data_IF_922244992410
#
_entry.id   IF_922244992410
#
_cell.length_a   1.000
_cell.length_b   1.000
_cell.length_c   1.000
_cell.angle_alpha   90.00
_cell.angle_beta   90.00
_cell.angle_gamma   90.00
#
_symmetry.space_group_name_H-M   'P 1'
#
loop_
_entity.id
_entity.type
_entity.pdbx_description
1 polymer ?
#
# COMPACT_ATOMS: atom_id res chain seq x y z
N UNK A 1 -6.07 10.65 -8.40
CA UNK A 1 -5.21 11.38 -7.03
C UNK A 1 -4.30 11.87 -6.93
N UNK A 2 -3.70 12.92 -6.99
CA UNK A 2 -2.79 13.95 -6.92
C UNK A 2 -1.90 13.98 -5.80
N UNK A 3 -2.10 13.02 -5.12
CA UNK A 3 -1.46 13.25 -3.58
C UNK A 3 -0.31 13.03 -3.54
N UNK A 4 0.62 13.60 -3.45
CA UNK A 4 2.06 13.81 -3.10
C UNK A 4 2.55 12.73 -1.94
N UNK A 5 2.34 11.95 -1.83
CA UNK A 5 2.99 10.78 -0.44
C UNK A 5 4.34 10.05 -1.25
N UNK A 6 5.16 10.22 -0.06
CA UNK A 6 6.72 9.67 -0.41
C UNK A 6 6.23 8.17 -0.37
N UNK A 7 6.11 7.41 -1.51
CA UNK A 7 5.59 5.80 -1.88
C UNK A 7 7.11 5.24 -1.99
N UNK A 8 8.11 6.08 -1.99
CA UNK A 8 9.30 5.13 -1.92
C UNK A 8 9.82 5.08 -0.06
N UNK A 9 9.29 6.12 0.45
CA UNK A 9 9.31 5.88 1.97
C UNK A 9 8.38 4.74 2.55
N UNK A 10 7.52 4.84 1.86
CA UNK A 10 6.32 3.74 2.44
C UNK A 10 6.85 2.38 2.05
N UNK A 11 6.97 2.24 0.85
CA UNK A 11 7.84 0.93 0.19
C UNK A 11 9.14 0.01 0.45
N UNK A 12 10.45 1.32 0.86
CA UNK A 12 11.05 0.90 2.46
C UNK A 12 10.67 0.41 3.33
N UNK A 13 9.60 1.11 3.84
CA UNK A 13 8.97 0.97 5.33
C UNK A 13 8.67 -0.53 5.37
N UNK A 14 8.15 -0.76 4.43
CA UNK A 14 7.36 -2.22 4.29
C UNK A 14 7.95 -3.27 4.28
N UNK A 15 8.95 -2.92 2.94
CA UNK A 15 9.97 -4.03 2.82
C UNK A 15 10.93 -4.27 3.83
N UNK A 16 11.48 -2.95 4.96
CA UNK A 16 12.33 -3.20 6.23
C UNK A 16 11.34 -3.93 7.05
N UNK A 17 9.79 -3.72 7.56
CA UNK A 17 9.37 -4.15 8.54
C UNK A 17 9.01 -5.35 8.58
N UNK A 18 9.36 -6.31 9.77
CA UNK A 18 8.60 -7.55 9.87
C UNK A 18 7.37 -7.78 9.18
N UNK A 19 6.41 -8.79 8.92
CA UNK A 19 5.39 -9.05 8.25
C UNK A 19 4.04 -9.03 9.43
N UNK A 20 4.30 -9.56 10.74
CA UNK A 20 4.04 -9.78 12.10
C UNK A 20 3.47 -8.36 12.65
N UNK A 21 4.62 -7.47 12.74
CA UNK A 21 4.40 -6.38 12.83
C UNK A 21 3.55 -5.47 11.86
N UNK A 22 3.76 -5.28 10.85
CA UNK A 22 2.92 -4.84 9.68
C UNK A 22 1.43 -5.24 9.85
N UNK A 23 0.97 -6.34 9.70
CA UNK A 23 -0.14 -6.81 10.54
C UNK A 23 -1.21 -6.66 11.69
N UNK A 24 0.06 -6.43 12.55
CA UNK A 24 -0.60 -6.14 13.80
C UNK A 24 -1.11 -4.35 13.68
N UNK A 25 -0.30 -4.12 12.69
CA UNK A 25 -0.46 -2.13 12.37
C UNK A 25 -1.34 -1.64 11.74
N UNK A 26 -1.29 -2.55 10.42
CA UNK A 26 -2.45 -2.02 8.86
C UNK A 26 -3.83 -3.15 9.40
N UNK A 27 -3.89 -3.91 10.24
CA UNK A 27 -5.35 -4.93 10.24
C UNK A 27 -5.80 -4.45 11.34
N UNK A 28 -6.88 -3.26 10.56
CA UNK A 28 -7.80 -2.77 11.33
C UNK A 28 -9.25 -3.34 10.97
N UNK A 29 -10.63 -2.52 11.35
CA UNK A 29 -11.63 -2.63 10.40
C UNK A 29 -12.21 -2.55 9.47
N UNK A 30 -11.46 -1.58 8.81
CA UNK A 30 -11.46 -1.55 7.23
C UNK A 30 -10.11 -2.27 6.55
N UNK A 31 -9.27 -2.15 7.14
CA UNK A 31 -8.53 -3.15 6.24
C UNK A 31 -8.07 -4.71 6.63
N UNK A 32 -8.76 -5.27 6.10
CA UNK A 32 -9.00 -6.92 6.71
C UNK A 32 -7.67 -7.49 6.43
N UNK A 33 -7.61 -8.53 6.80
CA UNK A 33 -6.35 -9.67 6.23
C UNK A 33 -6.34 -10.32 5.00
N UNK A 34 -7.36 -10.14 3.96
CA UNK A 34 -7.83 -10.35 2.91
C UNK A 34 -6.76 -8.97 1.88
N UNK A 35 -6.99 -7.62 2.84
CA UNK A 35 -6.40 -6.68 2.01
C UNK A 35 -4.41 -6.54 2.50
N UNK A 36 -4.63 -6.92 3.87
CA UNK A 36 -3.15 -7.36 3.94
C UNK A 36 -2.30 -8.58 2.96
N UNK A 37 -2.79 -9.38 2.74
CA UNK A 37 -2.21 -10.79 1.90
C UNK A 37 -1.83 -10.02 0.56
N UNK A 38 -2.97 -9.64 0.11
CA UNK A 38 -2.96 -8.65 -1.33
C UNK A 38 -1.76 -7.61 -1.50
N UNK A 39 -1.73 -7.18 -0.48
CA UNK A 39 -0.91 -5.69 0.21
C UNK A 39 0.51 -6.57 -0.32
N UNK A 40 0.83 -7.14 0.69
CA UNK A 40 2.28 -8.35 0.92
C UNK A 40 2.43 -8.95 -0.60
N UNK A 41 1.38 -9.58 -1.19
CA UNK A 41 1.70 -10.17 -2.45
C UNK A 41 2.03 -9.10 -3.79
N UNK A 42 1.11 -7.80 -3.33
CA UNK A 42 1.65 -6.86 -4.34
C UNK A 42 3.15 -6.45 -4.09
N UNK A 43 3.41 -6.06 -2.86
CA UNK A 43 4.86 -5.79 -2.41
C UNK A 43 5.96 -6.73 -2.96
N UNK A 44 5.75 -7.72 -2.66
CA UNK A 44 7.10 -9.07 -3.07
C UNK A 44 6.69 -9.24 -4.57
N UNK A 45 5.81 -9.01 -5.13
CA UNK A 45 5.83 -8.78 -7.01
C UNK A 45 6.72 -8.01 -7.47
N UNK A 46 6.76 -6.83 -6.73
CA UNK A 46 6.99 -5.05 -7.53
C UNK A 46 8.62 -4.89 -6.74
N UNK A 47 9.30 -4.29 -7.55
CA UNK A 47 10.12 -3.06 -6.57
C UNK A 47 9.69 -1.95 -6.40
N UNK A 48 10.40 -1.04 -5.90
CA UNK A 48 10.22 0.15 -5.26
C UNK A 48 9.53 1.32 -6.43
N UNK A 49 9.87 1.25 -7.26
CA UNK A 49 9.77 1.80 -8.54
C UNK A 49 8.19 1.75 -9.42
N UNK A 50 7.87 0.18 -9.62
CA UNK A 50 6.65 -0.43 -9.72
C UNK A 50 5.72 -0.09 -8.90
N UNK A 51 6.08 -0.27 -7.43
CA UNK A 51 5.25 -0.04 -6.24
C UNK A 51 4.93 1.74 -6.18
N UNK A 52 5.52 2.51 -6.25
CA UNK A 52 5.10 4.00 -6.52
C UNK A 52 4.31 3.99 -7.49
N UNK A 53 4.52 3.20 -9.00
CA UNK A 53 3.85 3.47 -9.99
C UNK A 53 2.08 2.90 -9.67
N UNK A 54 2.35 1.62 -9.08
CA UNK A 54 0.94 0.83 -8.97
C UNK A 54 0.25 1.63 -8.16
N UNK A 55 1.05 2.52 -7.16
CA UNK A 55 0.12 2.85 -5.95
C UNK A 55 -0.14 4.41 -6.33
N UNK A 56 0.38 5.03 -6.77
CA UNK A 56 0.02 6.36 -7.81
C UNK A 56 -1.43 6.45 -8.69
N UNK A 57 -1.31 5.22 -9.83
CA UNK A 57 -1.76 4.79 -10.69
C UNK A 57 -3.24 4.47 -10.12
N UNK A 58 -2.97 3.63 -9.50
CA UNK A 58 -3.45 2.34 -8.24
C UNK A 58 -3.61 1.19 -9.43
N UNK A 59 -3.11 1.07 -10.16
CA UNK A 59 -2.39 -0.39 -10.39
C UNK A 59 -2.34 -1.42 -9.77
N UNK A 60 -2.09 -2.17 -10.63
CA UNK A 60 -1.62 -3.89 -9.77
C UNK A 60 -0.81 -4.35 -10.74
N UNK A 61 0.51 -5.33 -10.55
CA UNK A 61 1.20 -5.96 -10.63
C UNK A 61 0.70 -7.32 -11.73
N UNK A 62 1.09 -7.70 -12.45
CA UNK A 62 0.48 -9.04 -13.35
C UNK A 62 0.87 -9.84 -12.27
N UNK A 63 0.15 -10.41 -11.35
CA UNK A 63 0.57 -11.46 -9.98
C UNK A 63 -1.04 -12.07 -9.96
N UNK A 64 -0.98 -13.43 -9.65
CA UNK A 64 -2.21 -14.29 -9.75
C UNK A 64 -3.23 -14.03 -8.50
N UNK A 65 -3.90 -12.82 -8.68
CA UNK A 65 -5.31 -12.71 -7.44
C UNK A 65 -6.40 -13.63 -7.49
N UNK A 66 -6.48 -14.06 -6.32
CA UNK A 66 -7.73 -14.67 -5.96
C UNK A 66 -9.21 -14.09 -6.28
N UNK A 67 -9.93 -15.10 -6.48
CA UNK A 67 -11.47 -14.12 -6.53
C UNK A 67 -12.03 -13.09 -5.07
N UNK A 68 -11.32 -13.12 -4.18
CA UNK A 68 -11.62 -12.78 -2.94
C UNK A 68 -11.04 -11.15 -2.93
N UNK A 69 -9.52 -11.36 -3.78
CA UNK A 69 -8.72 -10.05 -4.00
C UNK A 69 -8.91 -9.33 -5.15
N UNK A 70 -9.73 -9.84 -6.07
CA UNK A 70 -9.73 -9.75 -7.36
C UNK A 70 -11.00 -8.24 -7.23
N UNK A 71 -12.82 -9.07 -6.55
CA UNK A 71 -13.32 -8.10 -5.67
C UNK A 71 -13.14 -7.24 -4.96
N UNK A 72 -11.94 -7.02 -4.24
CA UNK A 72 -11.31 -5.90 -3.63
C UNK A 72 -10.35 -4.90 -4.16
N UNK A 73 -10.14 -4.81 -5.44
CA UNK A 73 -9.19 -4.06 -5.92
C UNK A 73 -10.19 -2.89 -6.64
N UNK A 74 -11.13 -2.54 -6.26
CA UNK A 74 -12.04 -1.51 -6.70
C UNK A 74 -11.39 -0.31 -5.61
N UNK A 75 -11.33 -0.99 -4.01
CA UNK A 75 -11.70 -0.24 -2.81
C UNK A 75 -10.52 -0.63 -2.06
N UNK A 76 -9.42 -1.35 -2.56
CA UNK A 76 -7.90 -1.90 -1.83
C UNK A 76 -6.93 -0.63 -1.72
N UNK A 77 -7.09 0.28 -2.71
CA UNK A 77 -5.88 1.14 -2.65
C UNK A 77 -6.40 2.51 -1.61
N UNK A 78 -8.23 2.44 -1.97
CA UNK A 78 -8.60 3.46 -1.04
C UNK A 78 -8.27 3.01 0.39
N UNK A 79 -8.73 2.25 0.51
CA UNK A 79 -8.39 1.30 2.06
C UNK A 79 -6.73 1.45 2.42
N UNK A 80 -6.01 1.32 1.65
CA UNK A 80 -4.82 1.49 1.95
C UNK A 80 -3.85 2.66 2.14
N UNK A 81 -4.49 3.39 1.50
CA UNK A 81 -4.05 4.96 1.65
C UNK A 81 -4.49 5.43 3.08
N UNK A 82 -6.54 4.98 3.51
CA UNK A 82 -6.53 5.44 4.46
C UNK A 82 -5.92 4.77 5.58
N UNK A 83 -5.71 3.18 5.73
CA UNK A 83 -4.81 2.79 6.57
C UNK A 83 -3.30 3.33 6.43
N UNK A 84 -2.75 3.22 5.66
CA UNK A 84 -1.32 4.07 5.64
C UNK A 84 -1.06 5.82 6.44
N UNK A 85 -2.40 6.21 6.23
CA UNK A 85 -2.37 7.56 6.53
C UNK A 85 -2.88 8.14 7.71
N UNK A 86 -3.75 6.67 8.75
CA UNK A 86 -4.12 6.43 10.17
C UNK A 86 -2.96 6.05 10.85
N UNK A 87 -2.07 5.71 10.25
CA UNK A 87 -1.14 5.38 11.14
C UNK A 87 0.16 6.34 10.72
N UNK A 88 0.38 7.37 10.46
CA UNK A 88 1.23 8.62 10.05
C UNK A 88 2.29 8.14 8.94
N UNK A 89 2.09 6.62 8.15
CA UNK A 89 2.95 6.48 7.08
C UNK A 89 2.84 7.25 5.93
N UNK A 90 1.87 7.58 5.39
CA UNK A 90 1.93 9.06 4.40
C UNK A 90 2.11 10.27 5.29
N UNK A 91 3.29 10.19 5.09
CA UNK A 91 3.68 11.45 5.08
C UNK A 91 3.01 12.69 3.56
N UNK A 92 2.54 13.60 3.64
CA UNK A 92 2.64 14.24 2.64
C UNK A 92 3.88 14.89 2.05
N UNK A 93 4.37 14.20 0.92
CA UNK A 93 5.44 14.81 0.67
C UNK A 93 5.54 16.19 0.29
N UNK A 94 5.93 16.96 1.37
CA UNK A 94 6.24 18.03 1.64
C UNK A 94 6.74 18.54 0.38
N UNK A 95 5.77 19.64 -0.20
CA UNK A 95 6.22 20.51 -1.49
C UNK A 95 7.44 21.24 -0.99
N UNK A 96 8.33 20.88 -1.40
CA UNK A 96 9.98 21.58 -1.11
C UNK A 96 9.50 23.25 -1.69
N UNK A 97 9.47 23.89 -0.92
CA UNK A 97 9.42 24.96 -0.65
C UNK A 97 10.92 26.11 -0.53
N UNK A 98 10.90 25.92 -1.68
CA UNK A 98 12.23 26.89 -2.06
C UNK A 98 12.42 27.06 -3.48
#
# INVERSE_FOLDING_TARGET
>A
MNTNYDAGLVHQFLAHTPESALRKMLIDKSFTEIHFNMFMKILRSTNESQFCDHFYNSTYPKAKFNANEINLKEKFWDACVVALNSHGLLSPAQKVAA
#
